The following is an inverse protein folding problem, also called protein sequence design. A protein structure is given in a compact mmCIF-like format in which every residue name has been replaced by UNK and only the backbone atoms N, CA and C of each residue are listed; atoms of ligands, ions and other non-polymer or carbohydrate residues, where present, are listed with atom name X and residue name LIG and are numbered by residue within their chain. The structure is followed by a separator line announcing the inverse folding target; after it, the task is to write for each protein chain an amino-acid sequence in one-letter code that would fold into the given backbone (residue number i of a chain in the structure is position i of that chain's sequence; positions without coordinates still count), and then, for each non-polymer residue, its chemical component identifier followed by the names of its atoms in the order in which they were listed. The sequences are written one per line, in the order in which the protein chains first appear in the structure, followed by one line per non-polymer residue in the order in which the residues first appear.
data_IF_619001691302
#
_entry.id   IF_619001691302
#
_cell.length_a   1.000
_cell.length_b   1.000
_cell.length_c   1.000
_cell.angle_alpha   90.00
_cell.angle_beta   90.00
_cell.angle_gamma   90.00
#
_symmetry.space_group_name_H-M   'P 1'
#
loop_
_entity.id
_entity.type
_entity.pdbx_description
1 polymer ?
#
# COMPACT_ATOMS: atom_id res chain seq x y z
N UNK A 1 -5.75 -7.19 -14.01
CA UNK A 1 -6.13 -5.75 -14.52
C UNK A 1 -6.40 -4.74 -12.57
N UNK A 2 -5.97 -3.33 -13.53
CA UNK A 2 -6.54 -2.15 -12.72
C UNK A 2 -7.63 -1.55 -13.14
N UNK A 3 -8.70 -1.45 -12.13
CA UNK A 3 -9.66 -0.26 -12.44
C UNK A 3 -9.97 0.49 -11.59
N UNK A 4 -10.34 1.70 -12.22
CA UNK A 4 -10.75 2.88 -11.50
C UNK A 4 -12.13 2.89 -10.45
N UNK A 5 -11.99 3.64 -9.52
CA UNK A 5 -13.19 3.88 -8.71
C UNK A 5 -13.49 5.70 -8.50
N UNK A 6 -14.24 6.39 -8.40
CA UNK A 6 -14.15 7.66 -8.18
C UNK A 6 -13.92 7.55 -6.53
N UNK A 7 -13.40 8.65 -6.24
CA UNK A 7 -13.30 8.83 -4.58
C UNK A 7 -14.29 8.69 -4.04
N UNK A 8 -15.59 9.15 -3.88
CA UNK A 8 -16.79 9.62 -3.49
C UNK A 8 -17.39 8.05 -3.54
N UNK A 9 -17.52 7.51 -4.95
CA UNK A 9 -17.93 6.12 -4.97
C UNK A 9 -17.33 5.32 -4.07
N UNK A 10 -15.94 5.23 -3.83
CA UNK A 10 -15.49 4.65 -3.07
C UNK A 10 -15.41 4.59 -1.76
N UNK A 11 -15.62 5.95 -1.01
CA UNK A 11 -16.24 6.31 0.30
C UNK A 11 -17.61 5.78 0.95
N UNK A 12 -18.65 6.03 -0.28
CA UNK A 12 -20.07 5.38 -0.24
C UNK A 12 -19.56 3.74 0.33
N UNK A 13 -19.37 3.00 -1.04
CA UNK A 13 -18.85 1.78 -0.87
C UNK A 13 -18.09 1.07 0.02
N UNK A 14 -17.22 1.75 0.40
CA UNK A 14 -16.20 1.12 1.51
C UNK A 14 -15.80 2.46 2.93
N UNK A 15 -16.40 2.18 3.47
CA UNK A 15 -17.15 3.46 4.44
C UNK A 15 -15.46 3.04 5.63
N UNK A 16 -14.61 1.99 5.81
CA UNK A 16 -13.55 1.50 6.33
C UNK A 16 -11.70 2.18 6.63
N UNK A 17 -11.96 2.96 4.98
CA UNK A 17 -11.18 3.92 4.89
C UNK A 17 -10.60 4.74 5.34
N UNK A 18 -9.58 4.32 5.98
CA UNK A 18 -8.46 5.28 6.89
C UNK A 18 -8.46 6.61 5.93
N UNK A 19 -9.02 7.79 6.91
CA UNK A 19 -8.77 9.12 5.96
C UNK A 19 -8.22 10.15 7.26
N UNK A 20 -7.56 11.11 6.14
CA UNK A 20 -7.25 12.22 6.58
C UNK A 20 -7.68 13.56 6.14
N UNK A 21 -8.15 14.66 7.34
CA UNK A 21 -8.22 15.99 6.74
C UNK A 21 -7.82 16.97 7.61
N UNK A 22 -7.50 18.00 7.09
CA UNK A 22 -6.95 19.18 7.67
C UNK A 22 -8.05 19.96 8.08
N UNK A 23 -8.34 20.80 9.18
CA UNK A 23 -9.19 21.58 9.91
C UNK A 23 -8.47 23.08 9.93
N UNK A 24 -9.19 24.08 8.64
CA UNK A 24 -8.25 24.95 8.93
C UNK A 24 -9.05 25.80 10.09
N UNK A 25 -10.13 25.68 10.83
CA UNK A 25 -10.85 26.76 11.88
C UNK A 25 -10.14 25.93 13.03
N UNK A 26 -9.51 24.78 13.77
CA UNK A 26 -8.98 24.69 14.51
C UNK A 26 -7.44 24.57 14.35
N UNK A 27 -7.18 24.44 13.05
CA UNK A 27 -5.80 24.11 13.19
C UNK A 27 -4.96 22.50 13.17
N UNK A 28 -5.92 21.70 13.19
CA UNK A 28 -6.03 20.18 13.53
C UNK A 28 -5.84 19.67 12.06
N UNK A 29 -5.38 18.04 12.26
CA UNK A 29 -5.70 17.16 11.50
C UNK A 29 -6.51 16.01 12.10
N UNK A 30 -7.18 16.18 11.28
CA UNK A 30 -8.25 15.31 11.88
C UNK A 30 -8.26 13.73 11.04
N UNK A 31 -8.12 12.82 12.02
CA UNK A 31 -7.82 11.54 11.38
C UNK A 31 -9.43 10.59 11.38
N UNK A 32 -9.47 10.08 10.38
CA UNK A 32 -10.38 9.08 10.76
C UNK A 32 -9.39 7.60 10.69
N UNK A 33 -9.87 6.87 11.76
CA UNK A 33 -9.37 4.89 11.26
C UNK A 33 -10.52 4.36 11.87
N UNK A 34 -10.76 3.20 11.17
CA UNK A 34 -11.61 2.26 11.80
C UNK A 34 -11.73 1.85 12.97
N UNK A 35 -12.42 1.08 13.98
CA UNK A 35 -11.82 0.03 14.76
C UNK A 35 -11.33 -0.96 14.89
N UNK A 36 -9.89 -1.38 14.74
CA UNK A 36 -9.74 -2.46 14.61
C UNK A 36 -9.61 -3.49 15.54
N UNK A 37 -9.16 -4.61 15.39
CA UNK A 37 -9.31 -5.69 16.70
C UNK A 37 -7.67 -5.94 16.75
N UNK A 38 -7.05 -6.30 15.86
CA UNK A 38 -5.60 -6.57 16.33
C UNK A 38 -4.76 -5.53 14.98
N UNK A 39 -3.70 -5.60 15.33
CA UNK A 39 -2.51 -4.99 14.13
C UNK A 39 -1.11 -5.26 14.05
N UNK A 40 -0.48 -5.66 12.96
CA UNK A 40 0.65 -6.20 12.31
C UNK A 40 1.73 -5.40 11.64
N UNK A 41 2.70 -5.45 11.82
CA UNK A 41 3.97 -5.19 11.25
C UNK A 41 4.58 -6.24 10.25
N UNK A 42 5.02 -5.93 9.02
CA UNK A 42 5.74 -7.21 8.77
C UNK A 42 6.72 -6.92 7.72
N UNK A 43 8.08 -7.74 8.17
CA UNK A 43 9.03 -7.59 6.66
C UNK A 43 9.12 -8.88 5.58
N UNK A 44 10.11 -9.18 4.87
CA UNK A 44 10.86 -10.27 4.29
C UNK A 44 11.75 -9.71 4.04
N UNK A 45 12.35 -11.32 4.38
CA UNK A 45 14.23 -11.25 3.96
C UNK A 45 14.49 -10.82 2.72
N UNK A 46 15.22 -9.86 2.59
CA UNK A 46 15.81 -9.72 1.31
C UNK A 46 17.29 -8.84 1.29
N UNK A 47 17.60 -9.21 0.21
CA UNK A 47 19.16 -8.15 -0.43
C UNK A 47 19.33 -7.18 -0.73
N UNK A 48 18.08 -6.26 -1.33
CA UNK A 48 17.55 -5.19 -1.77
C UNK A 48 16.02 -4.74 -1.78
N UNK A 49 16.04 -3.76 -1.45
CA UNK A 49 14.43 -3.23 -1.56
C UNK A 49 14.14 -3.69 -3.05
N UNK A 50 14.02 -3.94 -4.24
CA UNK A 50 13.39 -4.37 -5.31
C UNK A 50 13.21 -5.55 -5.26
N UNK A 51 13.78 -6.33 -4.44
CA UNK A 51 13.36 -7.84 -4.47
C UNK A 51 13.01 -7.80 -2.64
N UNK A 52 12.47 -7.62 -1.51
CA UNK A 52 12.10 -6.92 -0.64
C UNK A 52 10.56 -6.56 -1.08
N UNK A 53 10.17 -5.85 -1.98
CA UNK A 53 8.97 -5.33 -2.83
C UNK A 53 8.74 -6.38 -3.34
N UNK A 54 9.45 -7.10 -4.26
CA UNK A 54 8.81 -8.21 -5.67
C UNK A 54 7.59 -9.07 -4.60
N UNK A 55 8.98 -9.55 -3.07
CA UNK A 55 8.28 -10.34 -2.13
C UNK A 55 6.73 -10.33 -1.37
N UNK A 56 6.62 -9.20 -0.86
CA UNK A 56 5.55 -8.12 -0.68
C UNK A 56 4.68 -8.57 -1.54
N UNK A 57 4.86 -8.25 -2.68
CA UNK A 57 3.66 -8.19 -3.64
C UNK A 57 2.97 -9.45 -3.51
N UNK A 58 3.87 -10.70 -3.82
CA UNK A 58 3.60 -12.03 -3.54
C UNK A 58 3.00 -12.59 -2.44
N UNK A 59 3.41 -11.64 -1.42
CA UNK A 59 2.70 -12.39 0.27
C UNK A 59 1.10 -11.61 0.00
N UNK A 60 1.35 -10.59 -0.75
CA UNK A 60 -0.40 -9.74 -0.84
C UNK A 60 -1.52 -10.83 -1.69
N UNK A 61 -0.55 -11.82 -2.70
CA UNK A 61 -1.42 -12.45 -3.40
C UNK A 61 -1.67 -13.59 -2.70
N UNK A 62 -1.21 -14.23 -2.00
CA UNK A 62 -1.70 -15.15 -0.69
C UNK A 62 -2.25 -15.07 0.31
N UNK A 63 -2.14 -13.82 0.76
CA UNK A 63 -3.37 -13.36 1.55
C UNK A 63 -4.69 -13.11 1.02
N UNK A 64 -4.66 -12.54 -0.62
CA UNK A 64 -6.09 -12.48 -1.30
C UNK A 64 -6.47 -14.09 -1.28
N UNK A 65 -5.69 -14.82 -1.37
CA UNK A 65 -6.18 -16.61 -1.64
C UNK A 65 -6.61 -16.43 -0.19
N UNK A 66 -6.48 -16.29 0.56
CA UNK A 66 -7.07 -16.88 2.22
C UNK A 66 -8.35 -16.10 2.38
N UNK A 67 -7.87 -14.76 2.16
CA UNK A 67 -9.13 -13.71 2.16
C UNK A 67 -9.96 -14.43 0.85
N UNK A 68 -10.35 -14.85 0.25
CA UNK A 68 -11.24 -15.35 -0.69
C UNK A 68 -11.64 -14.13 -1.69
N UNK A 69 -11.02 -13.86 -2.00
CA UNK A 69 -11.09 -12.16 -2.46
C UNK A 69 -9.65 -12.21 -4.08
N UNK A 70 -10.87 -11.73 -4.81
CA UNK A 70 -9.90 -11.63 -6.09
C UNK A 70 -9.50 -10.51 -6.39
N UNK A 71 -9.63 -9.40 -5.58
CA UNK A 71 -9.24 -7.70 -5.80
C UNK A 71 -8.94 -7.00 -4.79
N UNK A 72 -7.99 -6.06 -3.82
CA UNK A 72 -7.77 -5.43 -3.38
C UNK A 72 -8.27 -3.55 -4.05
N UNK A 73 -8.80 -2.77 -3.05
CA UNK A 73 -8.71 -1.77 -3.24
C UNK A 73 -7.98 -0.68 -2.29
N UNK A 74 -7.47 0.32 -3.68
CA UNK A 74 -6.45 1.02 -2.64
C UNK A 74 -6.92 2.80 -2.81
N UNK A 75 -6.69 3.46 -1.67
CA UNK A 75 -7.01 4.66 -1.50
C UNK A 75 -6.08 4.99 -0.96
N UNK A 76 -5.89 6.77 -0.83
CA UNK A 76 -4.96 7.93 -0.29
C UNK A 76 -5.86 8.05 0.85
N UNK A 77 -5.52 8.67 2.34
CA UNK A 77 -6.17 8.78 2.99
C UNK A 77 -6.73 10.70 3.17
N UNK A 78 -5.98 11.11 2.25
CA UNK A 78 -6.30 12.74 1.84
C UNK A 78 -6.64 12.80 0.26
N UNK A 79 -6.98 13.65 -0.22
CA UNK A 79 -7.82 14.24 -1.28
C UNK A 79 -6.44 14.45 -2.27
N UNK A 80 -4.95 13.91 -2.34
CA UNK A 80 -4.05 14.30 -2.98
C UNK A 80 -4.05 13.39 -4.34
N UNK A 81 -3.79 13.73 -5.10
CA UNK A 81 -3.51 13.16 -6.81
C UNK A 81 -2.60 12.06 -6.54
N UNK A 82 -2.89 11.08 -7.43
CA UNK A 82 -1.63 9.84 -7.21
C UNK A 82 -0.41 10.52 -8.24
N UNK A 83 -0.76 11.44 -9.11
CA UNK A 83 0.26 11.80 -9.59
C UNK A 83 0.80 13.11 -9.61
N UNK A 84 0.42 13.76 -8.34
CA UNK A 84 0.91 15.08 -7.68
C UNK A 84 1.70 15.52 -8.05
N UNK A 85 2.94 14.73 -7.74
CA UNK A 85 4.68 15.32 -7.58
C UNK A 85 5.39 14.74 -8.73
N UNK A 86 6.44 15.53 -9.06
CA UNK A 86 6.70 15.40 -10.38
C UNK A 86 8.31 14.54 -9.64
N UNK A 87 8.98 13.78 -9.72
CA UNK A 87 10.05 12.70 -9.41
C UNK A 87 10.93 12.60 -10.43
N UNK A 88 12.19 13.07 -10.77
CA UNK A 88 13.20 12.39 -11.79
C UNK A 88 14.13 11.47 -10.96
N UNK A 89 13.91 10.84 -10.33
CA UNK A 89 14.30 9.37 -9.57
C UNK A 89 13.76 8.49 -10.36
N UNK A 90 14.52 7.59 -11.38
CA UNK A 90 13.89 6.58 -12.36
C UNK A 90 12.80 5.76 -11.97
N UNK A 91 13.04 4.86 -10.68
CA UNK A 91 11.66 4.30 -10.13
C UNK A 91 10.55 4.77 -9.90
N UNK A 92 10.79 6.36 -9.54
CA UNK A 92 10.07 6.82 -9.50
C UNK A 92 8.91 7.37 -10.54
N UNK A 93 10.20 7.45 -11.64
CA UNK A 93 9.21 8.23 -12.96
C UNK A 93 8.56 6.91 -13.72
N UNK A 94 8.88 5.58 -13.85
CA UNK A 94 8.69 4.30 -13.97
C UNK A 94 7.21 3.98 -13.53
N UNK A 95 7.25 4.44 -11.85
CA UNK A 95 5.44 3.99 -11.37
C UNK A 95 4.86 5.00 -12.36
N UNK A 96 4.89 6.61 -12.17
CA UNK A 96 4.17 7.70 -12.63
C UNK A 96 3.62 7.09 -13.97
N UNK A 97 5.12 6.52 -15.36
CA UNK A 97 4.64 6.33 -16.72
C UNK A 97 3.96 5.34 -16.19
N UNK A 98 3.85 4.02 -15.14
CA UNK A 98 2.90 2.97 -15.09
C UNK A 98 1.64 3.21 -14.96
N UNK A 99 0.94 4.16 -14.36
CA UNK A 99 0.25 4.41 -13.70
C UNK A 99 -0.50 5.97 -15.24
N UNK A 100 0.32 6.82 -15.57
CA UNK A 100 -0.50 7.17 -16.75
C UNK A 100 -0.50 6.09 -18.03
N UNK A 101 0.12 4.66 -18.27
CA UNK A 101 -0.33 3.96 -19.11
C UNK A 101 -1.72 3.26 -18.70
N UNK A 102 -1.95 3.28 -17.48
CA UNK A 102 -3.26 2.78 -17.12
C UNK A 102 -4.42 3.66 -17.13
N UNK A 103 -4.30 5.05 -17.71
CA UNK A 103 -5.12 5.83 -18.11
C UNK A 103 -5.46 6.49 -16.54
N UNK A 104 -4.47 6.88 -15.65
CA UNK A 104 -4.30 7.22 -14.35
C UNK A 104 -4.06 8.98 -14.58
N UNK A 105 -4.96 9.78 -14.95
CA UNK A 105 -4.47 10.96 -15.09
C UNK A 105 -4.02 11.55 -13.92
N UNK A 106 -3.10 13.17 -14.28
CA UNK A 106 -2.82 14.14 -12.95
C UNK A 106 -3.29 14.61 -12.16
N UNK A 107 -4.72 14.37 -11.89
CA UNK A 107 -5.61 14.85 -11.01
C UNK A 107 -6.97 13.77 -10.64
N UNK A 108 -6.44 12.45 -11.03
CA UNK A 108 -7.01 11.27 -10.05
C UNK A 108 -6.48 11.13 -9.00
N UNK A 109 -7.30 11.26 -8.10
CA UNK A 109 -7.36 11.34 -6.44
C UNK A 109 -8.50 9.76 -6.07
N UNK A 110 -9.16 9.04 -7.06
CA UNK A 110 -10.13 7.82 -6.53
C UNK A 110 -9.27 6.92 -6.34
N UNK A 111 -9.72 5.66 -6.08
CA UNK A 111 -9.35 4.03 -5.65
C UNK A 111 -9.14 3.82 -7.00
N UNK A 112 -7.99 3.13 -6.56
CA UNK A 112 -8.20 1.88 -7.49
C UNK A 112 -8.11 0.62 -7.29
N UNK A 113 -8.78 -0.40 -8.11
CA UNK A 113 -9.33 -1.70 -7.62
C UNK A 113 -8.02 -2.42 -8.50
N UNK A 114 -7.32 -3.27 -8.00
CA UNK A 114 -6.54 -4.26 -8.61
C UNK A 114 -6.88 -5.53 -8.15
N UNK A 115 -6.92 -6.46 -9.45
CA UNK A 115 -7.02 -7.95 -8.86
C UNK A 115 -5.36 -8.51 -8.66
N UNK A 116 -5.49 -9.99 -8.63
CA UNK A 116 -4.44 -10.65 -7.67
C UNK A 116 -3.01 -11.04 -8.73
N UNK A 117 -3.37 -10.82 -10.81
CA UNK A 117 -2.64 -10.81 -11.60
C UNK A 117 -1.87 -9.55 -11.75
N UNK A 118 -2.95 -8.76 -11.74
CA UNK A 118 -1.72 -6.97 -11.24
C UNK A 118 -0.93 -6.64 -10.07
N UNK A 119 -1.58 -7.35 -9.24
CA UNK A 119 -1.00 -6.76 -7.92
C UNK A 119 0.28 -7.00 -7.37
N UNK A 120 1.15 -7.79 -7.93
CA UNK A 120 2.64 -7.77 -7.73
C UNK A 120 3.50 -6.86 -8.60
N UNK A 121 3.13 -6.35 -9.77
CA UNK A 121 3.56 -5.06 -10.44
C UNK A 121 2.87 -4.15 -9.71
N UNK A 122 1.71 -3.69 -9.80
CA UNK A 122 1.40 -2.37 -9.06
C UNK A 122 2.02 -2.05 -7.60
N UNK A 123 2.13 -3.31 -6.96
CA UNK A 123 2.55 -3.24 -5.75
C UNK A 123 4.36 -2.34 -5.65
N UNK A 124 5.20 -3.24 -6.83
CA UNK A 124 6.61 -2.52 -6.95
C UNK A 124 5.89 -1.46 -7.04
N UNK A 125 5.38 -0.70 -8.06
CA UNK A 125 5.38 0.84 -8.35
C UNK A 125 4.79 2.18 -6.96
N UNK A 126 3.68 1.25 -6.64
CA UNK A 126 3.30 1.90 -5.18
C UNK A 126 3.87 1.90 -4.33
N UNK A 127 5.05 1.00 -3.71
CA UNK A 127 6.70 1.21 -3.24
C UNK A 127 7.15 2.11 -3.52
N UNK A 128 7.72 2.49 -4.75
CA UNK A 128 8.54 3.43 -4.75
C UNK A 128 7.68 5.12 -4.88
N UNK A 129 6.58 4.97 -5.17
CA UNK A 129 5.71 6.09 -5.18
C UNK A 129 5.81 6.61 -3.95
N UNK A 130 5.26 5.46 -2.90
CA UNK A 130 5.26 6.09 -1.40
C UNK A 130 6.77 6.49 -0.44
N UNK A 131 7.93 5.48 -0.91
CA UNK A 131 9.09 5.52 0.00
C UNK A 131 9.18 7.42 -0.83
N UNK A 132 9.47 7.61 -2.34
CA UNK A 132 9.91 8.97 -2.71
C UNK A 132 9.10 9.72 -3.12
N UNK A 133 7.85 9.90 -2.42
CA UNK A 133 6.82 10.76 -2.79
C UNK A 133 5.91 11.35 -1.76
N UNK A 134 7.13 12.71 -0.94
CA UNK A 134 6.57 13.18 0.20
C UNK A 134 4.65 13.72 -0.22
N UNK A 135 4.45 13.89 -0.98
CA UNK A 135 3.35 14.63 -1.29
C UNK A 135 2.25 13.42 -1.74
N UNK A 136 2.24 12.65 -1.70
CA UNK A 136 1.43 10.91 -1.92
C UNK A 136 1.28 10.56 -0.39
N UNK A 137 -0.29 10.96 -0.80
CA UNK A 137 -1.27 10.77 0.74
C UNK A 137 -0.81 9.05 0.93
N UNK A 138 -1.25 8.87 1.87
CA UNK A 138 -0.96 7.63 2.66
C UNK A 138 -1.87 6.99 2.10
N UNK A 139 -1.14 5.52 1.35
CA UNK A 139 -2.50 4.54 0.64
C UNK A 139 -2.19 3.25 1.43
N UNK A 140 -3.87 3.04 1.58
CA UNK A 140 -4.73 2.45 2.37
C UNK A 140 -4.95 1.65 1.33
N UNK A 141 -5.32 -0.04 1.62
CA UNK A 141 -6.03 -0.72 0.83
C UNK A 141 -7.03 -1.60 2.05
N UNK A 142 -7.73 -2.32 1.16
CA UNK A 142 -8.72 -2.84 1.91
C UNK A 142 -9.22 -4.57 1.27
N UNK A 143 -9.85 -5.35 1.64
CA UNK A 143 -10.57 -6.27 1.01
C UNK A 143 -12.33 -5.84 0.69
N UNK A 144 -12.99 -6.53 -0.18
CA UNK A 144 -14.29 -5.94 -0.74
C UNK A 144 -15.03 -6.05 0.44
N UNK A 145 -14.64 -7.17 0.88
CA UNK A 145 -15.77 -7.68 2.58
C UNK A 145 -15.23 -6.60 3.28
N UNK A 146 -14.62 -5.34 3.91
CA UNK A 146 -14.01 -4.72 4.78
C UNK A 146 -13.44 -5.48 6.17
N UNK A 147 -12.91 -6.47 5.91
CA UNK A 147 -12.16 -6.95 6.86
C UNK A 147 -10.69 -6.90 7.24
N UNK A 148 -10.30 -6.19 5.93
CA UNK A 148 -8.69 -6.20 6.44
C UNK A 148 -8.65 -4.19 6.30
N UNK A 149 -7.59 -3.74 6.39
CA UNK A 149 -7.08 -2.68 6.37
C UNK A 149 -5.70 -2.49 6.48
N UNK A 150 -4.58 -2.67 5.18
CA UNK A 150 -3.60 -2.74 5.00
C UNK A 150 -2.77 -0.78 4.36
N UNK A 151 -1.50 -1.41 4.19
CA UNK A 151 -1.18 -0.29 3.68
C UNK A 151 0.91 -0.34 3.51
N UNK A 152 1.42 0.01 2.84
CA UNK A 152 2.98 -0.22 2.64
C UNK A 152 3.62 0.77 3.05
N UNK A 153 4.43 0.98 4.05
CA UNK A 153 4.79 2.24 4.45
C UNK A 153 6.17 2.80 3.85
N UNK A 154 6.98 3.82 4.01
CA UNK A 154 7.99 4.35 3.19
C UNK A 154 9.10 3.82 3.66
N UNK A 155 8.90 3.01 4.52
CA UNK A 155 10.28 1.95 4.64
C UNK A 155 10.15 0.55 3.94
N UNK A 156 8.71 0.20 3.12
CA UNK A 156 8.33 -1.38 2.33
C UNK A 156 7.85 -2.25 3.87
N UNK A 157 8.07 -1.72 4.66
CA UNK A 157 7.29 -2.76 5.65
C UNK A 157 5.66 -2.91 5.28
N UNK A 158 5.28 -4.08 5.52
CA UNK A 158 3.56 -4.13 4.91
C UNK A 158 3.12 -3.92 6.57
N UNK A 159 1.79 -3.19 6.83
CA UNK A 159 0.86 -3.34 7.89
C UNK A 159 -0.33 -3.82 7.36
N UNK A 160 -0.88 -4.88 8.41
CA UNK A 160 -2.13 -5.18 8.06
C UNK A 160 -2.71 -5.28 9.70
N UNK A 161 -3.97 -4.55 9.49
CA UNK A 161 -5.47 -4.70 10.70
C UNK A 161 -6.02 -5.55 10.37
N UNK A 162 -6.73 -6.50 11.35
CA UNK A 162 -7.24 -7.26 11.25
C UNK A 162 -8.87 -5.77 12.12
N UNK A 163 -10.32 -6.35 11.05
CA UNK A 163 -11.04 -5.55 11.58
C UNK A 163 -11.83 -6.23 12.91
N UNK A 164 -12.14 -7.63 13.14
CA UNK A 164 -12.99 -8.66 13.65
C UNK A 164 -11.65 -10.00 13.81
N UNK A 165 -12.40 -10.55 14.64
CA UNK A 165 -11.52 -11.64 15.74
C UNK A 165 -11.31 -12.99 14.61
N UNK A 166 -12.47 -13.09 13.88
CA UNK A 166 -12.39 -14.01 12.49
C UNK A 166 -11.63 -14.21 11.52
N UNK A 167 -11.30 -12.68 11.35
CA UNK A 167 -10.56 -12.10 10.08
C UNK A 167 -8.77 -12.01 10.75
N UNK A 168 -8.69 -12.01 12.24
CA UNK A 168 -7.65 -12.32 13.46
C UNK A 168 -7.07 -13.78 12.90
N UNK A 169 -8.13 -14.30 13.05
CA UNK A 169 -7.73 -15.49 13.11
C UNK A 169 -7.09 -16.43 11.81
N UNK A 170 -7.82 -15.74 10.95
CA UNK A 170 -7.42 -16.29 9.22
C UNK A 170 -5.91 -15.44 9.14
N UNK A 171 -6.14 -14.34 9.81
CA UNK A 171 -4.40 -13.09 8.89
C UNK A 171 -3.65 -14.49 10.00
N UNK A 172 -3.49 -14.69 11.65
CA UNK A 172 -2.84 -15.52 12.20
C UNK A 172 -2.00 -16.91 11.24
N UNK A 173 -3.35 -17.56 10.57
CA UNK A 173 -3.19 -18.68 9.89
C UNK A 173 -2.19 -18.37 8.39
N UNK A 174 -2.48 -17.27 8.39
CA UNK A 174 -1.64 -16.52 6.69
C UNK A 174 -0.21 -16.34 7.12
N UNK A 175 0.14 -15.36 8.15
CA UNK A 175 1.30 -15.57 9.16
C UNK A 175 1.99 -17.08 8.94
N UNK A 176 1.65 -17.59 9.81
CA UNK A 176 2.19 -19.05 9.74
C UNK A 176 2.52 -19.95 9.06
N UNK A 177 2.24 -19.27 7.58
CA UNK A 177 2.32 -19.83 6.15
C UNK A 177 2.83 -19.37 5.76
N UNK A 178 3.36 -18.46 5.81
CA UNK A 178 3.75 -16.92 4.82
C UNK A 178 5.49 -16.89 5.06
N UNK A 179 6.48 -16.16 3.94
CA UNK A 179 7.21 -15.12 4.28
C UNK A 179 7.70 -14.46 5.29
N UNK A 180 6.55 -13.85 5.70
CA UNK A 180 6.68 -12.94 6.55
C UNK A 180 7.13 -12.59 7.89
N UNK A 181 8.03 -11.66 8.00
CA UNK A 181 8.42 -11.75 9.36
C UNK A 181 7.68 -10.84 10.65
N UNK A 182 7.76 -11.03 11.51
CA UNK A 182 6.70 -10.14 12.70
C UNK A 182 7.84 -8.71 12.60
N UNK A 183 7.17 -7.62 12.86
CA UNK A 183 8.17 -6.32 13.49
C UNK A 183 7.54 -6.06 14.45
N UNK A 184 8.13 -5.90 16.00
CA UNK A 184 7.54 -4.77 16.88
C UNK A 184 7.32 -3.13 16.63
N UNK A 185 8.12 -2.65 15.45
CA UNK A 185 7.93 -1.28 14.94
C UNK A 185 8.43 -1.53 13.74
N UNK A 186 8.80 -0.36 12.61
CA UNK A 186 8.63 -0.48 11.16
C UNK A 186 10.59 -0.25 11.47
N UNK A 187 11.13 -0.66 9.99
CA UNK A 187 12.52 -0.65 10.39
C UNK A 187 12.94 -0.37 8.85
N UNK A 188 13.66 0.53 8.13
CA UNK A 188 14.46 0.88 7.05
C UNK A 188 14.58 -0.77 6.41
N UNK A 189 14.28 -0.80 4.81
CA UNK A 189 14.94 -2.14 4.07
C UNK A 189 15.97 -1.45 3.33
N UNK A 190 17.18 -2.80 3.59
CA UNK A 190 17.90 -2.57 2.59
C UNK A 190 18.51 -1.63 1.54
N UNK A 191 18.90 -0.22 1.11
CA UNK A 191 18.99 -0.10 -0.29
C UNK A 191 20.07 -1.18 -0.50
N UNK A 192 19.93 -1.88 -2.38
CA UNK A 192 20.89 -2.82 -2.30
C UNK A 192 22.17 -2.36 -2.17
N UNK A 193 23.25 -3.63 -2.38
CA UNK A 193 24.32 -2.68 -2.32
C UNK A 193 25.08 -1.70 -2.64
N UNK A 194 26.01 -0.58 -1.75
CA UNK A 194 26.74 0.25 -2.76
C UNK A 194 27.40 0.01 -3.64
N UNK A 195 27.34 0.69 -4.63
CA UNK A 195 27.52 1.05 -6.07
C UNK A 195 29.42 0.77 -5.86
N UNK A 196 30.05 -0.19 -6.21
CA UNK A 196 31.66 -0.24 -5.63
C UNK A 196 31.69 1.22 -6.68
N UNK A 197 32.40 1.95 -5.91
CA UNK A 197 33.35 3.18 -6.65
C UNK A 197 34.47 2.64 -6.80
N UNK A 198 34.79 2.17 -8.34
CA UNK A 198 36.05 1.92 -8.75
C UNK A 198 36.68 3.27 -8.61
N UNK A 199 37.77 3.05 -7.89
CA UNK A 199 38.79 3.68 -7.61
C UNK A 199 39.61 3.65 -9.02
N UNK A 200 39.62 4.47 -9.84
CA UNK A 200 40.61 4.76 -11.12
C UNK A 200 41.55 5.43 -10.20
#
# INVERSE_FOLDING_TARGET
MLKKIRRQDCLELYSIFPLSNYNYETEEENFFYPKIFDQYIFTVASKSFKGHIKTIGIELVNLMAILSTETLIFLGDHQNAWRRQYNDHKPVKEALDYLEGHNIGKQFNGALKVDYSELPVFTKHLAWLTRCNAALPNIHFIDPQQNIVGHICKYGNLHLDSINADTDAVLKSFISSSNLISLPECIPQPLGRPHRQTLL
#
